data_IF_286411219111
#
_entry.id   IF_286411219111
#
_cell.length_a   1.000
_cell.length_b   1.000
_cell.length_c   1.000
_cell.angle_alpha   90.00
_cell.angle_beta   90.00
_cell.angle_gamma   90.00
#
_symmetry.space_group_name_H-M   'P 1'
#
loop_
_entity.id
_entity.type
_entity.pdbx_description
1 polymer ?
#
# COMPACT_ATOMS: atom_id res chain seq x y z
N UNK A 1 25.95 -31.00 13.17
CA UNK A 1 24.38 -30.61 12.66
C UNK A 1 23.01 -31.72 12.38
N UNK A 2 22.01 -32.05 12.44
CA UNK A 2 21.03 -32.53 12.12
C UNK A 2 20.74 -32.56 10.83
N UNK A 3 20.93 -32.96 9.60
CA UNK A 3 20.14 -32.55 8.54
C UNK A 3 18.71 -32.54 8.25
N UNK A 4 18.44 -32.02 7.82
CA UNK A 4 16.88 -31.45 7.36
C UNK A 4 16.41 -32.63 6.54
N UNK A 5 17.54 -33.49 5.62
CA UNK A 5 16.80 -34.58 5.01
C UNK A 5 16.47 -35.72 6.13
N UNK A 6 15.30 -36.49 6.38
CA UNK A 6 15.35 -36.89 7.52
C UNK A 6 15.53 -38.65 6.90
N UNK A 7 16.28 -39.04 5.99
CA UNK A 7 16.21 -39.90 5.42
C UNK A 7 18.08 -40.67 6.15
N UNK A 8 18.16 -41.46 6.54
CA UNK A 8 19.73 -41.77 6.80
C UNK A 8 19.66 -42.72 5.38
N UNK A 9 21.05 -42.57 5.60
CA UNK A 9 21.75 -43.64 4.32
C UNK A 9 21.52 -44.82 4.00
N UNK A 10 20.89 -45.89 4.82
CA UNK A 10 20.60 -46.73 4.95
C UNK A 10 19.17 -47.18 4.09
N UNK A 11 18.42 -45.78 4.88
CA UNK A 11 17.18 -45.91 4.01
C UNK A 11 17.12 -45.23 2.41
N UNK A 12 17.96 -44.61 2.19
CA UNK A 12 18.05 -43.98 0.90
C UNK A 12 18.70 -44.90 -0.29
N UNK A 13 19.94 -45.64 0.20
CA UNK A 13 19.76 -47.00 -0.24
C UNK A 13 19.22 -48.21 -0.79
N UNK A 14 17.97 -48.25 0.56
CA UNK A 14 16.58 -49.43 0.31
C UNK A 14 15.78 -48.20 -1.19
N UNK A 15 15.54 -47.13 -0.40
CA UNK A 15 14.84 -46.57 -1.52
C UNK A 15 15.71 -46.55 -3.37
N UNK A 16 17.06 -46.63 -3.40
CA UNK A 16 17.28 -46.65 -4.49
C UNK A 16 17.01 -47.69 -5.27
N UNK A 17 17.43 -49.25 -4.69
CA UNK A 17 17.27 -50.16 -4.84
C UNK A 17 16.00 -50.60 -5.21
N UNK A 18 15.13 -49.94 -4.75
CA UNK A 18 13.51 -50.36 -4.95
C UNK A 18 12.65 -49.76 -5.99
N UNK A 19 13.77 -48.61 -6.48
CA UNK A 19 13.66 -48.06 -7.89
C UNK A 19 14.46 -48.70 -8.97
N UNK A 20 15.45 -49.76 -8.74
CA UNK A 20 15.98 -50.23 -9.37
C UNK A 20 17.52 -49.73 -10.09
N UNK A 21 17.95 -48.73 -9.10
CA UNK A 21 18.90 -47.42 -9.11
C UNK A 21 20.07 -48.23 -7.78
N UNK A 22 21.15 -48.12 -8.25
CA UNK A 22 22.42 -48.13 -7.26
C UNK A 22 22.76 -46.63 -6.97
N UNK A 23 23.36 -45.85 -7.34
CA UNK A 23 23.80 -44.60 -7.37
C UNK A 23 22.38 -43.71 -7.40
N UNK A 24 22.82 -42.62 -6.32
CA UNK A 24 21.84 -41.37 -6.42
C UNK A 24 22.06 -40.55 -8.05
N UNK A 25 22.92 -40.62 -8.73
CA UNK A 25 23.38 -39.86 -9.53
C UNK A 25 22.91 -40.79 -10.88
N UNK A 26 22.28 -41.77 -10.84
CA UNK A 26 21.37 -42.40 -11.68
C UNK A 26 20.20 -41.89 -11.91
N UNK A 27 19.88 -40.81 -10.99
CA UNK A 27 18.65 -39.91 -10.88
C UNK A 27 18.70 -39.27 -12.38
N UNK A 28 20.06 -38.50 -12.55
CA UNK A 28 20.31 -37.57 -13.77
C UNK A 28 20.66 -37.97 -14.66
N UNK A 29 20.53 -39.42 -14.93
CA UNK A 29 21.03 -40.00 -16.32
C UNK A 29 20.47 -38.97 -17.73
N UNK A 30 19.37 -38.71 -17.62
CA UNK A 30 18.81 -37.75 -18.61
C UNK A 30 19.31 -36.31 -18.59
N UNK A 31 19.93 -35.90 -17.61
CA UNK A 31 20.97 -34.66 -17.70
C UNK A 31 21.90 -34.69 -18.66
N UNK A 32 22.59 -34.21 -19.66
CA UNK A 32 23.94 -33.84 -20.04
C UNK A 32 24.87 -34.01 -19.07
N UNK A 33 25.73 -34.45 -19.44
CA UNK A 33 27.23 -34.53 -18.10
C UNK A 33 27.54 -33.27 -18.46
N UNK A 34 27.67 -32.46 -18.96
CA UNK A 34 28.29 -30.67 -19.15
C UNK A 34 27.63 -29.87 -18.50
N UNK A 35 26.29 -30.52 -18.17
CA UNK A 35 25.27 -29.65 -17.09
C UNK A 35 25.76 -29.98 -15.48
N UNK A 36 26.12 -31.18 -15.33
CA UNK A 36 25.98 -31.34 -13.74
C UNK A 36 27.26 -31.18 -13.19
N UNK A 37 26.96 -30.36 -12.13
CA UNK A 37 28.25 -29.67 -11.51
C UNK A 37 29.01 -31.24 -10.57
N UNK A 38 30.09 -30.48 -10.75
CA UNK A 38 31.29 -31.89 -10.22
C UNK A 38 31.70 -31.38 -8.86
N UNK A 39 31.80 -29.77 -8.93
CA UNK A 39 31.99 -29.31 -7.25
C UNK A 39 30.98 -28.87 -6.53
N UNK A 40 31.15 -28.26 -5.44
CA UNK A 40 30.07 -27.69 -4.75
C UNK A 40 30.29 -26.05 -5.15
N UNK A 41 29.25 -25.49 -5.34
CA UNK A 41 28.91 -24.07 -5.63
C UNK A 41 29.79 -23.23 -4.31
N UNK A 42 30.27 -22.10 -5.07
CA UNK A 42 31.11 -21.23 -4.09
C UNK A 42 30.03 -20.33 -3.44
N UNK A 43 29.55 -21.14 -2.65
CA UNK A 43 29.17 -20.24 -1.68
C UNK A 43 29.46 -20.76 0.02
N UNK A 44 29.27 -19.74 0.91
CA UNK A 44 29.81 -20.64 2.28
C UNK A 44 29.10 -21.85 2.82
N UNK A 45 29.74 -22.01 3.57
CA UNK A 45 28.99 -23.09 4.22
C UNK A 45 27.95 -23.40 5.39
N UNK A 46 27.18 -23.76 5.13
CA UNK A 46 25.53 -23.69 6.12
C UNK A 46 25.84 -23.19 7.28
N UNK A 47 25.56 -22.43 8.31
CA UNK A 47 25.24 -21.98 9.53
C UNK A 47 24.49 -23.05 10.46
N UNK A 48 24.94 -22.73 11.86
CA UNK A 48 23.83 -23.60 12.89
C UNK A 48 22.51 -22.65 12.93
N UNK A 49 21.50 -23.13 13.09
CA UNK A 49 20.46 -22.13 13.97
C UNK A 49 20.37 -20.88 14.94
N UNK A 50 21.98 -21.35 15.66
CA UNK A 50 22.11 -20.19 16.60
C UNK A 50 23.25 -19.51 16.07
N UNK A 51 23.63 -19.56 14.94
CA UNK A 51 24.74 -18.79 14.40
C UNK A 51 24.14 -18.17 13.41
N UNK A 52 22.85 -18.72 12.54
CA UNK A 52 22.21 -17.73 11.58
C UNK A 52 21.09 -16.70 12.59
N UNK A 53 21.11 -16.79 13.45
CA UNK A 53 19.96 -16.12 14.73
C UNK A 53 20.61 -15.23 15.12
N UNK A 54 22.14 -15.15 15.81
CA UNK A 54 22.73 -14.43 15.92
C UNK A 54 23.22 -13.64 14.79
N UNK A 55 23.39 -13.91 13.75
CA UNK A 55 23.80 -13.04 12.44
C UNK A 55 22.65 -12.63 12.25
N UNK A 56 21.55 -12.92 12.28
CA UNK A 56 20.10 -11.93 11.23
C UNK A 56 20.10 -10.89 12.89
N UNK A 57 20.28 -11.18 13.82
CA UNK A 57 20.11 -10.78 15.28
C UNK A 57 20.72 -9.08 15.21
N UNK A 58 21.98 -9.75 14.99
CA UNK A 58 23.28 -8.36 14.81
C UNK A 58 23.00 -7.79 13.62
N UNK A 59 22.29 -7.98 11.86
CA UNK A 59 21.72 -6.98 11.23
C UNK A 59 20.69 -6.59 11.70
N UNK A 60 19.78 -7.02 12.52
CA UNK A 60 18.48 -6.28 12.88
C UNK A 60 18.67 -5.14 14.36
N UNK A 61 19.91 -5.43 14.91
CA UNK A 61 20.07 -4.38 15.72
C UNK A 61 20.85 -3.22 15.37
N UNK A 62 21.35 -3.33 14.18
CA UNK A 62 21.99 -1.63 13.62
C UNK A 62 20.69 -0.68 13.07
N UNK A 63 19.24 -1.56 13.18
CA UNK A 63 18.11 -0.36 12.64
C UNK A 63 17.80 -0.11 13.84
N UNK A 64 17.43 1.74 13.33
CA UNK A 64 16.90 2.67 14.66
C UNK A 64 15.88 2.33 14.62
N UNK A 65 15.32 2.40 16.01
CA UNK A 65 13.62 2.37 16.43
C UNK A 65 13.78 4.25 16.69
N UNK A 66 12.40 4.58 17.15
CA UNK A 66 12.00 5.97 17.81
C UNK A 66 10.48 5.73 18.61
N UNK A 67 10.68 6.76 19.52
CA UNK A 67 10.06 6.57 20.15
C UNK A 67 8.50 7.71 19.89
N UNK A 68 8.91 8.00 19.43
CA UNK A 68 7.99 9.66 18.48
C UNK A 68 8.12 9.49 17.23
N UNK A 69 7.16 8.99 16.11
CA UNK A 69 7.17 9.28 14.67
C UNK A 69 6.36 10.54 14.43
N UNK A 70 7.16 11.66 13.68
CA UNK A 70 6.66 12.88 12.93
C UNK A 70 6.51 12.98 11.67
N UNK A 71 6.97 11.68 10.64
CA UNK A 71 7.10 11.30 9.55
C UNK A 71 6.18 10.59 9.26
N UNK A 72 5.34 10.70 8.10
CA UNK A 72 4.49 10.12 6.73
C UNK A 72 5.08 9.80 5.93
N UNK A 73 4.30 10.61 5.11
CA UNK A 73 5.13 10.95 3.06
C UNK A 73 4.24 9.10 2.56
N UNK A 74 3.33 9.04 3.15
CA UNK A 74 3.14 7.26 2.41
C UNK A 74 2.32 5.90 2.90
N UNK A 75 3.33 6.20 4.42
CA UNK A 75 3.07 5.18 5.37
C UNK A 75 3.10 5.94 6.57
N UNK A 76 1.85 5.43 7.30
CA UNK A 76 1.81 6.12 8.65
C UNK A 76 1.51 5.10 10.01
N UNK A 77 2.30 5.87 10.95
CA UNK A 77 2.13 5.10 12.73
C UNK A 77 1.07 5.45 12.99
N UNK A 78 -0.49 4.23 12.73
CA UNK A 78 -1.63 4.14 13.65
C UNK A 78 -1.56 3.48 14.46
N UNK A 79 -2.42 3.64 15.78
CA UNK A 79 -2.85 2.51 16.58
C UNK A 79 -3.13 1.28 16.16
N UNK A 80 -2.55 0.27 16.75
CA UNK A 80 -2.87 -0.75 16.45
C UNK A 80 -3.40 -2.02 16.97
N UNK A 81 -5.05 -1.98 17.30
CA UNK A 81 -5.67 -2.78 18.43
C UNK A 81 -4.90 -4.66 18.57
N UNK A 82 -4.95 -4.58 19.87
CA UNK A 82 -4.32 -5.61 20.22
C UNK A 82 -4.39 -7.51 19.32
N UNK A 83 -5.83 -7.12 18.95
CA UNK A 83 -7.02 -8.09 19.10
C UNK A 83 -6.61 -8.07 17.01
N UNK A 84 -6.23 -6.91 16.36
CA UNK A 84 -5.95 -6.84 15.47
C UNK A 84 -4.62 -8.11 15.01
N UNK A 85 -3.79 -7.47 15.79
CA UNK A 85 -2.13 -8.91 15.82
C UNK A 85 -2.42 -9.99 15.96
N UNK A 86 -3.70 -10.41 16.71
CA UNK A 86 -3.92 -11.58 17.46
C UNK A 86 -4.59 -13.05 16.39
N UNK A 87 -5.96 -12.28 15.65
CA UNK A 87 -6.37 -13.03 14.95
C UNK A 87 -5.77 -13.50 13.54
N UNK A 88 -5.23 -12.93 12.98
CA UNK A 88 -4.43 -13.00 11.82
C UNK A 88 -3.28 -14.62 12.09
N UNK A 89 -2.98 -14.30 12.94
CA UNK A 89 -1.94 -15.38 13.73
C UNK A 89 -2.45 -16.94 14.48
N UNK A 90 -3.86 -16.74 14.22
CA UNK A 90 -4.30 -18.15 14.48
C UNK A 90 -3.85 -19.14 13.06
N UNK A 91 -3.87 -20.26 13.64
CA UNK A 91 -3.79 -21.57 12.32
C UNK A 91 -4.89 -21.45 11.33
N UNK A 92 -6.18 -21.28 11.45
CA UNK A 92 -7.18 -21.08 10.53
C UNK A 92 -6.89 -19.91 9.51
N UNK A 93 -6.06 -19.37 9.47
CA UNK A 93 -5.64 -17.90 8.32
C UNK A 93 -3.94 -18.03 7.96
N UNK A 94 -3.28 -18.86 9.14
CA UNK A 94 -1.62 -18.76 8.59
C UNK A 94 -1.65 -19.94 7.45
N UNK A 95 -2.34 -21.16 7.70
CA UNK A 95 -1.68 -22.44 7.07
C UNK A 95 -2.74 -22.48 5.20
N UNK A 96 -3.34 -20.95 5.12
CA UNK A 96 -4.56 -20.52 3.92
C UNK A 96 -3.56 -19.92 3.54
N UNK A 97 -3.84 -20.59 1.99
CA UNK A 97 -2.95 -20.10 0.63
C UNK A 97 -3.94 -19.45 -0.20
N UNK A 98 -4.18 -19.71 -1.49
CA UNK A 98 -5.15 -19.48 -1.98
C UNK A 98 -6.64 -20.36 -1.99
N UNK A 99 -7.41 -19.29 -1.59
CA UNK A 99 -8.71 -20.19 -1.77
C UNK A 99 -9.40 -21.11 -3.19
N UNK A 100 -9.04 -21.58 -3.63
CA UNK A 100 -9.76 -21.98 -4.97
C UNK A 100 -10.58 -22.76 -4.92
N UNK A 101 -10.24 -23.54 -3.69
CA UNK A 101 -11.38 -24.70 -3.63
C UNK A 101 -12.88 -24.20 -2.59
N UNK A 102 -13.72 -23.62 -3.06
CA UNK A 102 -14.78 -22.88 -2.16
C UNK A 102 -15.10 -23.78 -0.86
N UNK A 103 -15.33 -25.25 -1.33
CA UNK A 103 -15.72 -26.21 -0.30
C UNK A 103 -15.07 -26.11 0.32
N UNK A 104 -13.77 -25.99 0.51
CA UNK A 104 -12.77 -25.94 2.17
C UNK A 104 -12.43 -25.06 2.82
N UNK A 105 -12.52 -24.00 1.94
CA UNK A 105 -12.28 -22.29 1.89
C UNK A 105 -13.26 -21.41 2.26
N UNK A 106 -14.27 -22.12 2.73
CA UNK A 106 -15.56 -21.57 2.87
C UNK A 106 -15.25 -19.80 4.04
N UNK A 107 -14.10 -19.80 4.80
CA UNK A 107 -14.36 -18.74 6.07
C UNK A 107 -13.06 -17.90 5.68
N UNK A 108 -12.27 -17.93 4.63
CA UNK A 108 -11.46 -17.08 4.01
C UNK A 108 -11.94 -16.39 2.77
N UNK A 109 -13.12 -16.87 1.97
CA UNK A 109 -13.53 -16.59 1.13
C UNK A 109 -14.76 -15.33 1.57
N UNK A 110 -15.82 -15.41 2.30
CA UNK A 110 -16.27 -15.00 3.53
C UNK A 110 -15.34 -13.58 4.00
N UNK A 111 -14.18 -13.71 4.71
CA UNK A 111 -13.17 -12.64 5.06
C UNK A 111 -12.96 -11.90 4.33
N UNK A 112 -12.04 -12.56 2.85
CA UNK A 112 -12.40 -11.76 1.41
C UNK A 112 -13.70 -10.42 0.76
N UNK A 113 -14.55 -11.22 1.28
CA UNK A 113 -15.97 -10.56 0.87
C UNK A 113 -16.20 -9.55 1.67
N UNK A 114 -16.60 -9.75 3.09
CA UNK A 114 -16.47 -8.53 3.67
C UNK A 114 -15.51 -7.86 4.11
N UNK A 115 -14.26 -7.90 3.99
CA UNK A 115 -13.16 -6.98 3.44
C UNK A 115 -13.06 -5.97 1.98
N UNK A 116 -13.96 -6.72 0.93
CA UNK A 116 -14.69 -5.87 -0.31
C UNK A 116 -15.42 -5.29 0.07
N UNK A 117 -16.92 -5.27 0.83
CA UNK A 117 -17.74 -4.60 1.52
C UNK A 117 -17.14 -3.27 2.38
N UNK A 118 -16.54 -3.30 3.25
CA UNK A 118 -15.94 -2.48 3.93
C UNK A 118 -15.24 -1.45 3.27
N UNK A 119 -14.32 -1.98 2.26
CA UNK A 119 -13.99 -1.00 1.22
C UNK A 119 -14.80 -0.37 0.16
N UNK A 120 -15.75 -1.30 -0.13
CA UNK A 120 -16.87 -0.13 -1.22
C UNK A 120 -17.66 0.57 0.09
N UNK A 121 -17.75 0.71 0.99
CA UNK A 121 -18.88 1.40 2.36
C UNK A 121 -17.53 2.65 2.20
N UNK A 122 -16.41 2.21 2.55
CA UNK A 122 -15.51 3.31 2.81
C UNK A 122 -15.22 4.42 1.75
N UNK A 123 -15.24 3.81 0.43
CA UNK A 123 -15.37 4.24 -0.60
C UNK A 123 -16.36 5.11 -1.26
N UNK A 124 -17.61 4.48 -0.80
CA UNK A 124 -18.80 4.59 -1.93
C UNK A 124 -19.02 4.14 -2.96
N UNK A 125 -17.89 3.22 -3.50
CA UNK A 125 -18.00 2.29 -4.59
C UNK A 125 -18.67 0.86 -4.71
N UNK A 126 -19.09 0.77 -5.63
CA UNK A 126 -19.93 -0.13 -5.84
C UNK A 126 -19.75 -1.67 -5.99
N UNK A 127 -18.08 -1.69 -6.59
CA UNK A 127 -17.15 -3.04 -6.27
C UNK A 127 -15.99 -3.17 -5.62
N UNK A 128 -15.44 -3.83 -5.16
CA UNK A 128 -13.90 -3.96 -4.54
C UNK A 128 -13.44 -5.21 -5.49
N UNK A 129 -12.13 -5.43 -5.13
CA UNK A 129 -11.13 -6.81 -5.19
C UNK A 129 -10.71 -7.11 -3.88
N UNK A 130 -10.17 -8.64 -4.36
CA UNK A 130 -9.62 -8.92 -2.61
C UNK A 130 -8.55 -8.05 -2.08
N UNK A 131 -7.81 -7.05 -3.07
CA UNK A 131 -6.37 -6.40 -2.88
C UNK A 131 -5.47 -6.67 -3.64
N UNK A 132 -4.26 -5.27 -4.09
CA UNK A 132 -3.78 -5.47 -4.81
C UNK A 132 -2.46 -4.69 -4.08
N UNK A 133 -1.20 -4.88 -4.59
CA UNK A 133 0.29 -5.10 -3.58
C UNK A 133 0.20 -3.68 -2.90
N UNK A 134 0.59 -2.67 -2.97
CA UNK A 134 0.04 -1.69 -2.75
C UNK A 134 -0.40 -0.09 -3.21
N UNK A 135 -0.64 0.92 -2.57
CA UNK A 135 -1.16 1.99 -3.24
C UNK A 135 -0.85 2.78 -4.82
N UNK A 136 0.59 1.89 -4.63
CA UNK A 136 1.01 2.71 -5.99
C UNK A 136 1.00 1.85 -7.34
N UNK A 137 1.03 0.80 -6.95
CA UNK A 137 0.11 -0.30 -7.86
C UNK A 137 -0.91 -0.63 -8.18
N UNK A 138 -1.76 0.07 -7.38
CA UNK A 138 -2.95 0.03 -7.27
C UNK A 138 -3.50 1.24 -8.04
N UNK A 139 -2.75 2.80 -8.48
CA UNK A 139 -3.04 3.82 -9.09
C UNK A 139 -2.58 2.97 -10.31
N UNK A 140 -1.47 2.38 -10.45
CA UNK A 140 -0.98 2.28 -11.58
C UNK A 140 -1.85 0.59 -12.78
N UNK A 141 -2.64 -0.06 -11.90
CA UNK A 141 -3.85 -0.65 -12.08
C UNK A 141 -4.96 -0.04 -12.65
N UNK A 142 -5.14 0.54 -11.74
CA UNK A 142 -6.82 1.72 -12.15
C UNK A 142 -6.48 3.08 -13.55
N UNK A 143 -5.17 3.48 -13.67
CA UNK A 143 -4.99 3.56 -14.87
C UNK A 143 -4.74 2.85 -15.86
N UNK A 144 -4.40 1.54 -16.21
CA UNK A 144 -4.60 0.45 -17.28
C UNK A 144 -5.86 -0.06 -17.40
N UNK A 145 -6.84 -0.36 -16.13
CA UNK A 145 -8.50 -0.49 -16.36
C UNK A 145 -8.75 0.11 -17.51
N UNK A 146 -8.15 1.81 -17.72
CA UNK A 146 -8.99 2.62 -17.62
C UNK A 146 -8.91 3.20 -19.46
N UNK A 147 -7.62 1.77 -19.89
CA UNK A 147 -7.12 2.26 -21.26
C UNK A 147 -8.17 1.50 -22.52
N UNK A 148 -8.21 2.67 -23.68
CA UNK A 148 -8.80 2.17 -24.69
C UNK A 148 -8.36 2.40 -25.66
N UNK A 149 -8.61 1.34 -26.85
CA UNK A 149 -7.97 1.60 -28.27
C UNK A 149 -7.50 3.19 -28.90
N UNK A 150 -7.94 3.48 -28.59
CA UNK A 150 -7.94 5.43 -28.99
C UNK A 150 -7.92 6.03 -27.58
N UNK A 151 -7.92 5.80 -26.32
CA UNK A 151 -7.75 6.33 -25.39
C UNK A 151 -6.50 5.92 -24.37
N UNK A 152 -5.15 5.82 -24.83
CA UNK A 152 -3.68 5.63 -24.10
C UNK A 152 -3.21 6.86 -23.54
N UNK A 153 -3.51 8.02 -23.18
CA UNK A 153 -2.67 8.61 -22.02
C UNK A 153 -3.27 8.91 -20.94
N UNK A 154 -2.52 8.62 -19.78
CA UNK A 154 -2.96 8.43 -18.60
C UNK A 154 -2.50 9.86 -17.83
N UNK A 155 -3.34 11.34 -17.88
CA UNK A 155 -2.77 12.24 -16.42
C UNK A 155 -2.66 11.94 -15.00
N UNK A 156 -1.55 12.28 -14.78
CA UNK A 156 -1.67 12.42 -13.14
C UNK A 156 -1.25 13.91 -12.25
N UNK A 157 -1.22 13.87 -11.49
CA UNK A 157 -1.24 15.35 -10.52
C UNK A 157 0.27 15.15 -10.14
N UNK A 158 1.01 16.33 -10.19
CA UNK A 158 1.83 16.67 -9.82
C UNK A 158 2.33 16.70 -8.33
N UNK A 159 0.97 17.21 -7.74
CA UNK A 159 0.79 16.89 -6.15
C UNK A 159 0.69 15.53 -5.48
N UNK A 160 0.51 14.49 -6.12
CA UNK A 160 0.56 12.88 -6.12
C UNK A 160 2.08 12.42 -5.70
N UNK A 161 1.81 11.57 -4.97
CA UNK A 161 2.80 10.84 -4.62
C UNK A 161 4.36 10.57 -5.06
N UNK A 162 5.20 11.17 -5.12
CA UNK A 162 6.40 10.61 -6.39
C UNK A 162 6.47 9.00 -6.90
N UNK A 163 6.45 8.64 -5.98
CA UNK A 163 6.35 6.82 -5.83
C UNK A 163 5.35 6.58 -7.05
N UNK A 164 4.04 6.91 -6.50
CA UNK A 164 2.91 6.60 -7.48
C UNK A 164 3.26 7.33 -8.79
N UNK A 165 3.90 8.28 -8.69
CA UNK A 165 4.07 8.82 -10.18
C UNK A 165 5.19 7.97 -10.84
N UNK A 166 5.87 7.22 -10.39
CA UNK A 166 7.15 6.33 -11.15
C UNK A 166 6.49 5.28 -11.41
N UNK A 167 5.60 4.69 -10.11
CA UNK A 167 5.20 3.41 -10.08
C UNK A 167 4.36 3.76 -11.56
N UNK A 168 3.28 4.12 -12.09
CA UNK A 168 2.36 4.46 -13.17
C UNK A 168 2.97 4.74 -14.35
N UNK A 169 4.37 5.89 -14.47
CA UNK A 169 5.58 5.68 -15.57
C UNK A 169 6.13 4.60 -16.42
N UNK A 170 6.31 3.25 -14.76
CA UNK A 170 6.72 2.33 -15.07
C UNK A 170 5.88 1.60 -15.90
N UNK A 171 4.71 1.43 -15.68
CA UNK A 171 3.29 0.92 -16.32
C UNK A 171 3.22 1.17 -17.63
N UNK A 172 3.10 2.40 -17.80
CA UNK A 172 2.99 3.43 -19.15
C UNK A 172 3.97 3.05 -20.01
N UNK A 173 5.36 2.64 -19.50
CA UNK A 173 6.38 2.16 -20.08
C UNK A 173 6.84 1.15 -20.86
N UNK A 174 6.41 0.03 -19.93
CA UNK A 174 6.34 -1.36 -20.18
C UNK A 174 4.89 -1.55 -21.35
N UNK A 175 3.72 -0.73 -21.42
CA UNK A 175 2.76 -0.95 -22.06
C UNK A 175 2.92 -0.13 -23.82
N UNK A 176 3.75 1.17 -23.57
CA UNK A 176 4.02 2.28 -24.59
C UNK A 176 3.14 2.83 -24.69
N UNK A 177 2.14 3.06 -23.14
CA UNK A 177 1.55 3.83 -23.53
C UNK A 177 2.15 5.86 -22.69
N UNK A 178 1.23 6.82 -22.85
CA UNK A 178 2.00 8.13 -22.69
C UNK A 178 1.22 8.75 -21.18
N UNK A 179 2.30 9.18 -20.34
CA UNK A 179 2.23 9.33 -19.01
C UNK A 179 2.52 11.22 -19.15
N UNK A 180 1.50 11.57 -18.82
CA UNK A 180 1.66 13.27 -18.21
C UNK A 180 1.54 13.51 -17.46
N UNK A 181 2.40 14.68 -16.69
CA UNK A 181 1.85 14.76 -15.42
C UNK A 181 1.54 16.13 -15.36
N UNK A 182 0.53 16.51 -14.51
CA UNK A 182 -0.56 17.91 -14.72
C UNK A 182 0.50 18.55 -13.65
N UNK A 183 0.89 19.66 -13.81
CA UNK A 183 1.80 20.69 -12.78
C UNK A 183 0.73 21.13 -11.82
N UNK A 184 1.50 21.03 -10.66
CA UNK A 184 0.69 21.23 -9.06
C UNK A 184 1.18 23.43 -9.34
N UNK A 185 0.26 23.46 -8.58
CA UNK A 185 -0.15 24.81 -7.98
C UNK A 185 0.02 25.40 -7.01
N UNK A 186 0.75 26.01 -5.87
CA UNK A 186 0.63 26.29 -4.65
C UNK A 186 0.32 24.93 -3.60
N UNK A 187 0.71 24.12 -4.07
CA UNK A 187 0.54 22.81 -3.60
C UNK A 187 -0.25 21.68 -3.60
N UNK A 188 -1.35 22.36 -4.89
CA UNK A 188 -2.26 21.45 -5.44
C UNK A 188 -2.12 21.11 -6.92
N UNK A 189 -3.16 20.38 -7.34
CA UNK A 189 -3.34 20.48 -8.61
C UNK A 189 -3.79 21.67 -9.25
N UNK A 190 -3.14 21.94 -10.54
CA UNK A 190 -3.68 23.02 -11.76
C UNK A 190 -4.79 22.76 -12.13
N UNK A 191 -5.47 23.09 -12.11
CA UNK A 191 -6.96 22.66 -12.81
C UNK A 191 -6.85 23.23 -14.01
N UNK A 192 -6.77 24.63 -14.27
CA UNK A 192 -6.54 25.01 -15.66
C UNK A 192 -5.49 24.27 -16.26
N UNK A 193 -4.58 24.43 -15.72
CA UNK A 193 -3.17 22.87 -16.61
C UNK A 193 -4.23 21.53 -17.13
N UNK A 194 -4.76 21.64 -15.79
CA UNK A 194 -5.54 20.15 -16.03
C UNK A 194 -6.39 20.15 -17.69
N UNK A 195 -7.63 20.93 -17.79
CA UNK A 195 -8.32 21.39 -18.51
C UNK A 195 -7.77 21.58 -19.83
N UNK A 196 -6.45 22.03 -19.82
CA UNK A 196 -5.91 22.01 -21.49
C UNK A 196 -5.37 21.29 -21.70
N UNK A 197 -4.74 20.09 -21.19
CA UNK A 197 -3.90 18.93 -20.88
C UNK A 197 -5.15 18.15 -21.06
N UNK A 198 -6.22 17.62 -21.26
CA UNK A 198 -7.73 17.02 -21.80
C UNK A 198 -8.24 16.98 -23.13
N UNK A 199 -7.80 16.02 -23.64
CA UNK A 199 -7.65 15.90 -24.91
C UNK A 199 -8.56 14.39 -25.29
N UNK A 200 -8.86 14.26 -26.63
CA UNK A 200 -9.24 12.66 -26.91
C UNK A 200 -8.44 11.55 -26.65
N UNK A 201 -7.44 11.74 -27.03
CA UNK A 201 -6.30 11.13 -26.36
C UNK A 201 -6.32 10.17 -25.12
N UNK A 202 -6.80 11.02 -24.07
CA UNK A 202 -7.18 11.17 -22.49
C UNK A 202 -7.98 9.79 -22.03
N UNK A 203 -7.53 9.04 -21.76
CA UNK A 203 -7.89 7.73 -20.77
C UNK A 203 -8.19 7.96 -19.41
N UNK A 204 -7.25 8.82 -18.88
CA UNK A 204 -7.86 8.82 -17.19
C UNK A 204 -6.99 10.15 -16.85
N UNK A 205 -7.79 10.66 -15.46
CA UNK A 205 -6.38 11.78 -14.62
C UNK A 205 -6.65 10.66 -13.33
N UNK A 206 -5.29 10.76 -12.45
CA UNK A 206 -5.04 10.26 -11.17
C UNK A 206 -4.88 11.53 -10.78
N UNK A 207 -5.56 11.55 -9.22
CA UNK A 207 -5.72 12.43 -8.23
C UNK A 207 -4.98 11.96 -6.86
N UNK A 208 -4.48 12.19 -5.86
CA UNK A 208 -4.12 12.13 -4.55
C UNK A 208 -5.13 12.94 -3.63
N UNK A 209 -5.57 12.59 -2.90
CA UNK A 209 -6.68 12.82 -1.40
C UNK A 209 -6.64 12.72 -0.30
N UNK A 210 -6.33 12.84 0.87
CA UNK A 210 -4.94 13.88 0.70
C UNK A 210 -4.27 14.41 0.05
N UNK A 211 -3.68 14.98 -1.02
CA UNK A 211 -2.69 14.57 -1.56
C UNK A 211 -0.96 15.05 -1.14
N UNK A 212 0.09 14.59 -1.64
CA UNK A 212 1.52 14.69 -1.31
C UNK A 212 1.34 15.40 0.25
N UNK A 213 1.62 16.72 -0.05
CA UNK A 213 1.24 17.67 0.64
C UNK A 213 0.65 17.95 2.23
N UNK A 214 0.00 16.91 1.94
CA UNK A 214 -1.25 16.84 3.02
C UNK A 214 -2.24 17.58 3.07
N UNK A 215 -2.37 18.37 1.96
CA UNK A 215 -3.78 19.65 1.34
C UNK A 215 -4.50 18.63 0.36
N UNK A 216 -6.12 18.76 0.81
CA UNK A 216 -7.11 18.60 0.11
C UNK A 216 -6.91 19.62 -1.40
N UNK A 217 -7.47 18.63 -2.30
CA UNK A 217 -7.77 18.82 -3.68
C UNK A 217 -9.15 19.46 -3.56
N UNK A 218 -9.23 20.20 -4.75
CA UNK A 218 -10.94 20.61 -5.24
C UNK A 218 -11.27 19.34 -5.89
N UNK A 219 -11.72 18.02 -5.50
CA UNK A 219 -11.63 16.35 -6.13
C UNK A 219 -13.11 16.91 -6.82
N UNK A 220 -14.24 17.42 -6.40
CA UNK A 220 -15.13 17.19 -7.47
C UNK A 220 -14.93 18.49 -8.99
N UNK A 221 -14.62 19.60 -8.43
CA UNK A 221 -14.16 20.48 -9.42
C UNK A 221 -13.01 19.45 -10.56
N UNK A 222 -12.64 18.94 -10.21
CA UNK A 222 -11.21 18.21 -10.88
C UNK A 222 -12.07 17.32 -11.75
N UNK A 223 -13.10 16.15 -11.17
CA UNK A 223 -13.75 15.21 -11.42
C UNK A 223 -14.78 15.72 -12.51
N UNK A 224 -15.48 16.92 -12.57
CA UNK A 224 -16.00 17.29 -13.23
C UNK A 224 -15.50 17.77 -14.92
N UNK A 225 -14.37 18.25 -14.62
CA UNK A 225 -13.57 18.41 -15.76
C UNK A 225 -12.88 17.45 -16.85
N UNK A 226 -12.23 16.37 -15.59
CA UNK A 226 -12.20 14.73 -16.49
C UNK A 226 -13.16 15.01 -16.92
N UNK A 227 -14.75 14.04 -16.40
CA UNK A 227 -15.94 13.57 -16.96
C UNK A 227 -16.18 14.56 -18.55
N UNK A 228 -16.25 16.00 -18.35
CA UNK A 228 -16.70 16.89 -19.46
C UNK A 228 -15.95 16.47 -21.00
N UNK A 229 -14.24 15.86 -20.94
CA UNK A 229 -13.59 15.52 -21.99
C UNK A 229 -14.17 14.12 -22.10
N UNK A 230 -14.86 13.09 -21.60
CA UNK A 230 -15.08 11.89 -21.33
C UNK A 230 -14.25 10.94 -21.23
N UNK A 231 -12.93 11.26 -19.97
CA UNK A 231 -11.84 10.55 -20.03
C UNK A 231 -12.83 9.68 -18.49
N UNK A 232 -11.71 8.88 -17.67
CA UNK A 232 -12.01 8.55 -16.36
C UNK A 232 -11.54 9.28 -15.06
N UNK A 233 -12.19 9.15 -14.48
CA UNK A 233 -11.83 10.03 -13.15
C UNK A 233 -11.15 8.71 -11.81
N UNK A 234 -9.75 8.97 -11.76
CA UNK A 234 -9.22 8.07 -10.65
C UNK A 234 -8.75 8.57 -9.35
N UNK A 235 -9.46 8.28 -8.00
CA UNK A 235 -9.13 9.18 -7.05
C UNK A 235 -8.55 8.08 -6.11
N UNK A 236 -6.90 8.56 -5.80
CA UNK A 236 -6.26 7.29 -4.49
C UNK A 236 -6.71 8.49 -3.22
N UNK A 237 -6.74 7.68 -2.33
CA UNK A 237 -6.79 7.92 -0.81
C UNK A 237 -6.54 7.59 0.26
N UNK A 238 -6.42 8.37 1.46
CA UNK A 238 -5.95 7.54 2.48
C UNK A 238 -6.99 7.15 3.58
N UNK A 239 -6.99 5.53 3.26
CA UNK A 239 -8.53 5.10 4.44
C UNK A 239 -8.83 5.77 5.33
N UNK A 240 -8.04 6.02 6.75
CA UNK A 240 -8.14 7.08 7.90
C UNK A 240 -8.63 7.97 7.64
N UNK A 241 -8.47 8.97 6.54
CA UNK A 241 -9.06 10.55 6.24
C UNK A 241 -10.34 9.84 5.69
N UNK A 242 -10.78 9.19 4.89
CA UNK A 242 -12.19 8.92 4.45
C UNK A 242 -13.15 8.82 5.55
N UNK A 243 -13.22 8.27 6.49
CA UNK A 243 -13.35 8.54 7.74
C UNK A 243 -14.53 9.52 8.19
N UNK A 244 -13.41 10.87 7.85
CA UNK A 244 -14.22 12.19 8.00
C UNK A 244 -14.05 12.98 6.82
N UNK A 245 -13.57 12.80 5.88
CA UNK A 245 -14.15 13.20 4.23
C UNK A 245 -15.37 12.71 3.34
N UNK A 246 -15.45 13.41 2.33
CA UNK A 246 -16.67 12.97 1.06
C UNK A 246 -16.12 11.44 0.59
N UNK A 247 -16.20 10.98 0.35
CA UNK A 247 -16.29 9.65 -0.37
C UNK A 247 -15.70 9.46 -1.75
N UNK A 248 -14.83 8.96 -2.37
CA UNK A 248 -14.69 8.95 -4.00
C UNK A 248 -15.88 9.16 -4.80
N UNK A 249 -16.98 8.63 -4.00
CA UNK A 249 -17.92 8.61 -5.15
C UNK A 249 -18.89 9.54 -5.45
N UNK A 250 -18.75 10.14 -4.23
CA UNK A 250 -19.40 11.23 -4.08
C UNK A 250 -18.78 12.33 -4.80
N UNK A 251 -17.26 12.60 -4.90
CA UNK A 251 -16.37 13.56 -5.52
C UNK A 251 -16.62 13.09 -7.05
N UNK A 252 -17.52 12.27 -7.61
CA UNK A 252 -17.32 11.52 -9.18
C UNK A 252 -16.25 10.77 -9.47
N UNK A 253 -15.66 10.14 -8.84
CA UNK A 253 -14.49 9.08 -9.37
C UNK A 253 -15.10 8.08 -9.81
N UNK A 254 -14.47 7.47 -10.76
CA UNK A 254 -14.53 6.42 -11.08
C UNK A 254 -14.39 5.06 -10.80
N UNK A 255 -13.13 5.12 -10.18
CA UNK A 255 -11.65 4.32 -9.49
C UNK A 255 -11.61 5.15 -8.10
N UNK A 256 -11.63 4.23 -7.16
CA UNK A 256 -10.84 4.74 -6.12
C UNK A 256 -9.91 3.83 -5.44
N UNK A 257 -8.87 4.16 -5.06
CA UNK A 257 -7.41 3.33 -4.95
C UNK A 257 -6.97 4.17 -3.78
N UNK A 258 -6.01 3.20 -3.18
CA UNK A 258 -4.85 3.92 -1.95
C UNK A 258 -4.31 3.25 -1.36
N UNK A 259 -3.37 3.46 -0.78
CA UNK A 259 -2.71 2.27 0.41
C UNK A 259 -3.02 1.82 1.44
N UNK A 260 -3.16 0.85 1.43
CA UNK A 260 -4.02 0.10 2.78
C UNK A 260 -3.48 0.05 4.10
N UNK A 261 -2.04 0.57 4.31
CA UNK A 261 -1.50 0.36 5.37
C UNK A 261 -1.79 0.90 6.84
N UNK A 262 -2.34 1.88 6.85
CA UNK A 262 -2.73 2.64 7.66
C UNK A 262 -4.47 1.65 8.15
N UNK A 263 -4.92 0.84 8.11
CA UNK A 263 -5.66 -0.18 8.17
C UNK A 263 -5.30 -1.09 8.77
N UNK A 264 -4.35 -1.07 10.12
CA UNK A 264 -3.71 -2.78 10.95
C UNK A 264 -2.42 -2.55 10.55
N UNK A 265 -1.57 -2.56 9.87
CA UNK A 265 -0.56 -2.68 9.41
C UNK A 265 0.76 -1.54 10.48
N UNK A 266 1.94 -2.36 10.63
CA UNK A 266 2.84 -1.64 11.06
C UNK A 266 3.11 -1.01 10.25
N UNK A 267 4.62 -0.03 10.76
CA UNK A 267 5.53 0.37 9.59
C UNK A 267 6.59 -0.98 8.61
N UNK A 268 6.34 -1.16 7.87
CA UNK A 268 7.28 -2.53 7.46
C UNK A 268 8.39 -1.99 6.84
N UNK A 269 8.95 -1.27 6.33
CA UNK A 269 10.24 -0.52 6.20
C UNK A 269 10.54 -1.37 4.75
N UNK A 270 8.96 -1.33 3.79
CA UNK A 270 9.48 -1.88 2.27
C UNK A 270 8.21 -3.16 1.96
N UNK A 271 7.25 -3.57 3.08
CA UNK A 271 6.24 -3.96 3.03
C UNK A 271 6.68 -5.40 3.93
N UNK A 272 5.56 -6.46 3.90
CA UNK A 272 4.40 -5.90 2.78
C UNK A 272 3.86 -5.04 3.23
N UNK A 273 2.46 -4.52 2.30
CA UNK A 273 1.64 -3.39 2.38
C UNK A 273 0.58 -3.95 1.99
N UNK A 274 -0.18 -2.87 1.48
CA UNK A 274 -1.48 -3.21 1.13
C UNK A 274 -2.61 -2.35 0.10
N UNK A 275 -2.17 -2.82 -1.12
CA UNK A 275 -3.25 -2.01 -2.25
C UNK A 275 -4.31 -2.16 -2.06
N UNK A 276 -5.59 -1.32 -1.77
CA UNK A 276 -7.19 -1.60 -2.11
C UNK A 276 -7.67 -0.66 -3.51
N UNK A 277 -8.40 -1.71 -4.18
CA UNK A 277 -8.95 -1.12 -5.02
C UNK A 277 -10.49 -1.22 -5.09
N UNK A 278 -11.58 -0.03 -5.56
CA UNK A 278 -12.66 -0.52 -6.02
C UNK A 278 -13.10 0.40 -6.98
N UNK A 279 -14.17 0.14 -7.48
CA UNK A 279 -14.81 0.81 -8.44
C UNK A 279 -16.29 0.92 -8.55
N UNK A 280 -16.86 1.48 -10.05
CA UNK A 280 -18.33 1.67 -10.09
C UNK A 280 -18.52 0.32 -11.14
N UNK A 281 -19.93 0.09 -10.87
CA UNK A 281 -20.45 -1.41 -11.63
C UNK A 281 -20.17 -2.06 -12.83
N UNK A 282 -19.87 -0.25 -13.55
CA UNK A 282 -19.59 -0.64 -15.12
C UNK A 282 -17.69 -1.07 -15.04
N UNK A 283 -17.36 -0.99 -14.37
CA UNK A 283 -15.88 -1.73 -14.42
C UNK A 283 -15.31 -2.57 -13.80
N UNK A 284 -16.64 -2.94 -12.87
CA UNK A 284 -15.89 -3.91 -12.74
C UNK A 284 -15.47 -5.44 -12.94
N UNK A 285 -16.49 -5.94 -14.39
CA UNK A 285 -15.21 -6.50 -15.01
C UNK A 285 -14.19 -6.38 -15.47
N UNK A 286 -13.32 -4.69 -15.57
CA UNK A 286 -11.76 -4.64 -15.67
C UNK A 286 -10.91 -4.60 -14.53
N UNK A 287 -12.00 -4.79 -12.93
CA UNK A 287 -10.60 -4.94 -12.02
C UNK A 287 -9.91 -5.72 -12.23
N UNK A 288 -8.74 -5.56 -11.50
CA UNK A 288 -7.99 -6.84 -11.72
C UNK A 288 -7.81 -7.68 -10.49
N UNK A 289 -6.97 -9.01 -10.23
CA UNK A 289 -7.13 -9.41 -9.26
C UNK A 289 -8.41 -10.11 -9.15
N UNK A 290 -8.50 -11.02 -7.92
CA UNK A 290 -9.70 -11.50 -7.32
C UNK A 290 -10.66 -10.72 -6.77
N UNK A 291 -12.00 -11.50 -7.44
CA UNK A 291 -13.35 -10.72 -6.33
C UNK A 291 -13.61 -12.15 -5.75
N UNK A 292 -14.54 -12.11 -4.69
CA UNK A 292 -15.26 -13.11 -4.22
C UNK A 292 -16.60 -12.87 -4.18
N UNK A 293 -17.85 -13.66 -4.41
CA UNK A 293 -19.04 -13.38 -4.87
C UNK A 293 -19.27 -13.85 -3.97
N UNK A 294 -21.15 -13.93 -3.35
CA UNK A 294 -21.90 -14.32 -2.01
C UNK A 294 -22.56 -15.18 -3.72
N UNK A 295 -22.88 -16.67 -2.76
CA UNK A 295 -24.07 -17.34 -3.58
C UNK A 295 -24.61 -18.62 -2.88
N UNK A 296 -25.33 -19.42 -3.08
CA UNK A 296 -25.92 -20.39 -2.32
C UNK A 296 -25.52 -21.87 -2.56
N UNK A 297 -25.61 -22.64 -1.56
CA UNK A 297 -25.26 -23.93 -2.50
C UNK A 297 -26.21 -24.89 -2.53
N UNK A 298 -26.40 -26.16 -2.36
CA UNK A 298 -26.97 -27.02 -3.45
C UNK A 298 -28.02 -27.25 -2.32
N UNK A 299 -27.76 -26.75 -0.75
CA UNK A 299 -29.03 -26.82 -0.09
C UNK A 299 -29.66 -25.57 0.30
N UNK A 300 -28.86 -24.47 -0.39
CA UNK A 300 -29.89 -23.04 -0.53
C UNK A 300 -29.37 -22.23 0.82
N UNK A 301 -27.92 -22.50 1.45
CA UNK A 301 -26.91 -22.11 2.27
C UNK A 301 -26.41 -21.33 1.44
N UNK A 302 -26.18 -19.73 2.37
CA UNK A 302 -25.28 -18.68 1.74
C UNK A 302 -23.93 -19.25 1.61
N UNK A 303 -23.49 -18.76 0.85
CA UNK A 303 -21.83 -19.87 0.40
C UNK A 303 -21.25 -18.46 -0.33
N UNK A 304 -19.79 -18.66 -1.01
CA UNK A 304 -18.84 -17.75 -1.04
C UNK A 304 -17.99 -18.70 -2.05
N UNK A 305 -17.81 -17.90 -2.95
CA UNK A 305 -16.79 -18.54 -4.26
C UNK A 305 -16.08 -17.04 -5.03
N UNK A 306 -15.05 -17.74 -5.77
CA UNK A 306 -14.19 -16.88 -6.12
C UNK A 306 -15.07 -16.78 -7.56
N UNK A 307 -15.09 -15.00 -7.83
CA UNK A 307 -16.52 -14.83 -9.10
C UNK A 307 -15.46 -13.90 -10.34
N UNK A 308 -15.59 -14.22 -11.66
CA UNK A 308 -15.40 -13.09 -12.65
C UNK A 308 -13.83 -13.54 -12.96
N UNK A 309 -13.35 -15.16 -12.76
CA UNK A 309 -11.85 -15.56 -12.76
C UNK A 309 -11.78 -15.75 -14.17
N UNK A 310 -12.54 -15.26 -15.49
CA UNK A 310 -12.24 -15.25 -16.92
C UNK A 310 -11.40 -14.59 -17.48
N UNK A 311 -11.01 -13.21 -16.46
CA UNK A 311 -10.50 -12.37 -16.62
C UNK A 311 -9.10 -12.53 -16.45
N UNK A 312 -8.77 -13.30 -15.43
CA UNK A 312 -7.40 -13.61 -14.91
C UNK A 312 -5.99 -13.73 -15.66
N UNK A 313 -5.43 -13.81 -14.90
CA UNK A 313 -3.99 -14.00 -15.34
C UNK A 313 -4.12 -15.43 -16.12
N UNK A 314 -4.03 -16.53 -15.09
CA UNK A 314 -4.24 -18.05 -15.42
C UNK A 314 -5.14 -18.47 -16.20
N UNK A 315 -5.86 -17.59 -16.65
CA UNK A 315 -6.51 -18.20 -17.47
C UNK A 315 -6.19 -17.26 -19.69
N UNK A 316 -6.62 -16.02 -19.36
CA UNK A 316 -6.41 -15.12 -20.40
C UNK A 316 -4.79 -14.97 -20.36
N UNK A 317 -3.59 -15.15 -20.01
CA UNK A 317 -2.22 -15.67 -20.04
C UNK A 317 -2.17 -14.38 -20.71
N UNK A 318 -1.12 -13.98 -22.03
CA UNK A 318 -0.67 -12.93 -22.12
C UNK A 318 -1.79 -11.58 -23.38
N UNK A 319 -3.01 -11.91 -22.55
CA UNK A 319 -4.15 -10.88 -23.21
C UNK A 319 -4.83 -10.84 -21.95
N UNK A 320 -4.72 -11.12 -20.45
CA UNK A 320 -4.40 -10.45 -19.72
C UNK A 320 -4.65 -8.98 -19.40
N UNK A 321 -5.49 -8.50 -18.84
CA UNK A 321 -5.50 -6.75 -18.62
C UNK A 321 -4.32 -6.10 -17.25
N UNK A 322 -4.03 -7.39 -16.67
CA UNK A 322 -3.02 -7.63 -15.56
C UNK A 322 -2.07 -8.95 -15.33
N UNK A 323 -1.18 -8.39 -14.31
CA UNK A 323 -0.37 -9.84 -13.98
C UNK A 323 -0.72 -9.70 -12.32
N UNK A 324 -1.43 -9.20 -11.91
CA UNK A 324 -1.92 -10.09 -10.66
C UNK A 324 -2.02 -11.00 -9.97
N UNK A 325 -1.63 -11.98 -9.94
CA UNK A 325 -1.90 -13.07 -9.42
C UNK A 325 -2.56 -13.50 -8.08
N UNK A 326 -1.50 -13.22 -7.14
CA UNK A 326 -1.71 -13.24 -5.54
C UNK A 326 -1.47 -11.74 -5.28
N UNK A 327 -2.79 -11.34 -4.01
CA UNK A 327 -3.37 -10.67 -3.41
C UNK A 327 -2.00 -10.69 -2.36
N UNK A 328 -2.43 -9.44 -1.64
CA UNK A 328 -2.01 -8.96 -0.42
C UNK A 328 -2.82 -9.90 0.61
N UNK A 329 -3.22 -10.82 0.71
CA UNK A 329 -4.46 -11.15 1.39
C UNK A 329 -4.75 -11.45 2.87
N UNK A 330 -3.60 -11.96 3.34
CA UNK A 330 -3.06 -11.49 4.81
C UNK A 330 -3.15 -10.14 5.51
N UNK A 331 -2.93 -9.23 4.58
CA UNK A 331 -2.55 -7.64 4.92
C UNK A 331 -4.48 -7.55 4.63
N UNK A 332 -4.84 -7.74 3.47
CA UNK A 332 -6.02 -7.28 3.52
C UNK A 332 -7.22 -8.36 4.48
N UNK A 333 -6.85 -9.40 5.03
CA UNK A 333 -7.59 -9.73 6.28
C UNK A 333 -7.48 -9.00 7.62
N UNK A 334 -6.10 -8.52 8.13
CA UNK A 334 -5.78 -7.60 8.50
C UNK A 334 -6.84 -6.35 8.79
N UNK A 335 -6.65 -5.65 7.64
CA UNK A 335 -7.38 -4.63 7.41
C UNK A 335 -8.66 -4.20 7.52
N UNK A 336 -9.69 -5.62 7.24
CA UNK A 336 -11.06 -6.48 7.06
C UNK A 336 -11.03 -6.14 9.13
N UNK A 337 -10.33 -6.36 9.42
CA UNK A 337 -10.32 -6.75 11.39
C UNK A 337 -9.57 -5.58 11.23
N UNK A 338 -9.03 -4.59 11.22
CA UNK A 338 -8.96 -2.77 11.62
C UNK A 338 -10.15 -2.78 11.52
N UNK A 339 -10.69 -2.27 10.50
CA UNK A 339 -11.71 -1.51 10.29
C UNK A 339 -13.14 -2.39 10.83
N UNK A 340 -13.68 -4.14 11.47
CA UNK A 340 -14.43 -4.23 12.05
C UNK A 340 -14.23 -4.12 13.64
N UNK A 341 -12.67 -4.03 14.06
CA UNK A 341 -12.57 -3.52 15.23
C UNK A 341 -12.69 -1.72 15.90
N UNK A 342 -12.35 -1.02 14.94
CA UNK A 342 -12.53 0.59 14.55
C UNK A 342 -13.73 0.90 15.10
N UNK A 343 -14.54 0.31 13.96
CA UNK A 343 -16.00 0.74 13.07
C UNK A 343 -16.04 2.48 12.64
N UNK A 344 -16.95 2.58 12.45
CA UNK A 344 -17.25 3.76 12.03
C UNK A 344 -16.77 5.24 12.80
N UNK A 345 -16.98 4.87 14.01
CA UNK A 345 -16.54 5.66 15.07
C UNK A 345 -15.45 5.78 15.58
N UNK A 346 -14.61 4.86 15.24
CA UNK A 346 -13.46 4.52 16.09
C UNK A 346 -12.39 5.21 14.92
N UNK A 347 -12.65 5.02 13.24
CA UNK A 347 -12.03 5.66 12.12
C UNK A 347 -12.37 6.76 12.67
N UNK A 348 -13.44 7.85 12.66
CA UNK A 348 -13.57 8.80 12.34
C UNK A 348 -12.76 9.57 13.60
N UNK A 349 -13.23 8.93 15.31
CA UNK A 349 -11.79 9.55 15.85
C UNK A 349 -10.34 9.47 15.81
N UNK A 350 -10.22 8.50 14.64
CA UNK A 350 -8.45 8.34 14.71
C UNK A 350 -8.47 9.63 13.97
N UNK A 351 -8.94 9.71 12.66
CA UNK A 351 -8.79 10.76 11.60
C UNK A 351 -8.58 11.88 12.72
N UNK A 352 -9.89 12.84 13.05
CA UNK A 352 -10.30 13.71 13.68
C UNK A 352 -8.67 14.10 14.96
N UNK A 353 -8.49 12.89 15.81
CA UNK A 353 -7.15 12.94 16.69
C UNK A 353 -5.62 13.67 15.77
N UNK A 354 -5.91 12.74 14.45
CA UNK A 354 -4.55 12.76 13.37
C UNK A 354 -4.27 13.97 13.35
N UNK A 355 -5.84 14.87 12.36
CA UNK A 355 -5.95 16.21 12.42
C UNK A 355 -5.92 16.97 13.12
N UNK A 356 -6.37 16.98 14.63
CA UNK A 356 -6.11 17.92 15.33
C UNK A 356 -4.88 18.17 16.01
N UNK A 357 -4.28 17.07 16.10
CA UNK A 357 -2.47 16.69 16.72
C UNK A 357 -1.90 17.17 15.69
N UNK A 358 -1.47 17.02 13.79
CA UNK A 358 -1.07 17.63 13.36
C UNK A 358 -1.26 19.47 13.08
N UNK A 359 -2.26 19.71 12.87
CA UNK A 359 -2.73 21.11 13.30
C UNK A 359 -2.38 21.54 14.28
N UNK A 360 -1.80 21.06 15.47
CA UNK A 360 -1.44 21.85 17.18
C UNK A 360 -0.08 21.68 16.51
N UNK A 361 0.84 21.00 16.18
CA UNK A 361 2.11 20.64 15.80
C UNK A 361 2.38 21.98 14.87
N UNK A 362 1.48 22.28 13.57
CA UNK A 362 1.75 23.40 12.94
C UNK A 362 2.04 24.74 13.52
N UNK A 363 1.00 25.14 14.41
CA UNK A 363 0.80 26.24 15.06
C UNK A 363 2.05 25.96 15.78
N UNK A 364 2.59 25.15 16.29
CA UNK A 364 3.42 25.55 17.51
C UNK A 364 4.62 25.80 17.05
N UNK A 365 5.23 24.93 15.89
CA UNK A 365 6.06 24.98 15.23
C UNK A 365 6.10 26.63 14.50
N UNK A 366 5.09 27.07 14.03
CA UNK A 366 5.24 28.22 13.04
C UNK A 366 5.43 29.79 14.26
N UNK A 367 4.95 29.04 15.31
CA UNK A 367 5.42 30.30 15.82
C UNK A 367 6.76 30.47 16.78
N UNK A 368 7.58 30.17 16.44
CA UNK A 368 9.18 29.84 16.32
C UNK A 368 9.94 30.84 15.16
N UNK A 369 10.81 31.47 15.50
CA UNK A 369 11.67 32.71 14.39
C UNK A 369 11.88 31.73 13.25
N UNK A 370 11.63 32.50 12.11
CA UNK A 370 11.59 31.98 10.79
C UNK A 370 10.87 30.50 10.41
N UNK A 371 10.23 29.80 10.99
CA UNK A 371 9.33 28.80 10.51
C UNK A 371 8.12 29.43 9.61
N UNK A 372 7.60 28.81 8.83
CA UNK A 372 6.42 29.33 7.66
C UNK A 372 6.28 28.07 7.42
N UNK A 373 4.47 28.04 7.33
CA UNK A 373 4.27 27.18 6.19
C UNK A 373 4.74 27.55 4.82
N UNK A 374 4.77 26.61 4.22
CA UNK A 374 4.75 26.43 2.44
C UNK A 374 3.56 26.81 1.54
N UNK A 375 2.32 25.88 2.16
CA UNK A 375 1.22 26.32 1.33
C UNK A 375 0.41 26.71 2.46
N UNK A 376 -0.90 27.19 1.30
CA UNK A 376 -2.32 27.68 2.63
C UNK A 376 -3.50 26.84 1.98
N UNK A 377 -4.15 26.61 2.97
CA UNK A 377 -5.63 26.15 2.52
C UNK A 377 -5.73 24.70 3.54
N UNK A 378 -6.91 23.84 3.52
CA UNK A 378 -7.15 23.24 4.58
C UNK A 378 -6.55 21.62 4.08
N UNK A 379 -5.53 21.18 5.06
CA UNK A 379 -5.14 19.73 5.20
C UNK A 379 -5.43 18.55 6.20
N UNK A 380 -5.24 17.47 6.07
CA UNK A 380 -5.70 16.43 7.11
C UNK A 380 -4.20 16.80 7.55
N UNK A 381 -3.46 15.55 7.91
CA UNK A 381 -2.78 14.90 9.18
C UNK A 381 -1.54 15.08 8.84
N UNK A 382 -0.83 15.58 7.34
CA UNK A 382 0.44 16.11 6.76
C UNK A 382 0.05 17.74 5.93
N UNK A 383 1.54 18.34 6.84
CA UNK A 383 1.80 19.71 6.40
C UNK A 383 3.23 19.81 5.89
N UNK A 384 3.35 20.91 5.15
CA UNK A 384 4.60 21.51 4.67
C UNK A 384 5.62 22.71 5.58
N UNK A 385 6.47 22.62 5.75
CA UNK A 385 7.19 23.98 6.49
C UNK A 385 8.32 24.43 5.88
N UNK A 386 8.62 25.50 5.61
CA UNK A 386 10.04 26.07 5.58
C UNK A 386 10.53 26.24 6.71
N UNK A 387 11.86 25.58 6.91
CA UNK A 387 12.25 25.79 8.45
C UNK A 387 14.26 26.20 8.21
N UNK A 388 14.37 26.91 9.03
CA UNK A 388 15.99 27.55 8.78
C UNK A 388 16.92 26.24 8.91
N UNK A 389 17.66 26.04 8.74
CA UNK A 389 18.67 24.91 9.45
C UNK A 389 17.59 23.48 9.21
N UNK A 390 16.96 23.08 8.40
CA UNK A 390 15.61 22.25 8.56
C UNK A 390 16.93 20.72 8.82
N UNK A 391 18.09 20.41 8.44
CA UNK A 391 18.78 19.16 8.17
C UNK A 391 19.20 19.06 9.82
N UNK A 392 19.87 20.31 10.64
CA UNK A 392 20.30 20.24 11.99
C UNK A 392 19.36 20.28 12.84
N UNK A 393 18.14 21.03 12.59
CA UNK A 393 16.79 20.82 13.34
C UNK A 393 16.74 18.95 13.17
N UNK A 394 16.52 18.39 12.13
CA UNK A 394 16.21 16.77 11.95
C UNK A 394 17.45 15.97 12.77
N UNK A 395 18.25 16.40 12.75
CA UNK A 395 19.78 15.45 13.61
C UNK A 395 19.17 15.56 14.73
N UNK A 396 18.88 16.90 15.48
CA UNK A 396 18.43 17.36 16.77
C UNK A 396 17.55 16.19 17.41
N UNK A 397 16.88 16.68 16.69
CA UNK A 397 15.21 15.34 17.09
C UNK A 397 15.57 13.98 17.17
N UNK A 398 16.65 13.55 15.97
CA UNK A 398 17.12 12.29 15.81
C UNK A 398 17.98 11.75 17.07
N UNK A 399 18.80 12.42 17.29
CA UNK A 399 19.73 12.36 18.95
C UNK A 399 19.01 12.01 19.79
N UNK A 400 17.31 12.54 19.94
CA UNK A 400 16.62 12.44 21.03
C UNK A 400 15.45 11.40 20.54
N UNK A 401 15.63 10.68 19.80
CA UNK A 401 15.11 9.45 19.62
C UNK A 401 13.59 9.51 18.91
N UNK A 402 13.17 10.80 18.24
CA UNK A 402 12.41 11.39 17.49
C UNK A 402 12.67 11.42 16.16
N UNK A 403 11.79 10.59 15.22
CA UNK A 403 11.67 10.67 13.79
C UNK A 403 10.61 11.67 13.06
N UNK A 404 11.68 12.81 12.96
CA UNK A 404 11.36 14.31 12.42
C UNK A 404 10.65 13.95 11.13
N UNK A 405 10.34 15.38 10.34
CA UNK A 405 9.68 15.50 9.50
C UNK A 405 10.10 14.86 7.67
N UNK A 406 9.72 14.46 7.11
CA UNK A 406 10.21 14.02 5.85
C UNK A 406 11.19 15.12 5.16
N UNK A 407 12.28 15.53 5.10
CA UNK A 407 12.92 16.53 4.09
C UNK A 407 12.78 16.59 2.75
N UNK A 408 12.14 17.98 2.25
CA UNK A 408 11.42 17.94 1.05
C UNK A 408 12.89 18.89 -0.22
N UNK A 409 14.01 18.81 0.55
CA UNK A 409 15.24 20.40 0.25
C UNK A 409 14.61 21.62 0.37
N UNK A 410 15.70 22.83 -0.16
CA UNK A 410 15.27 24.18 0.19
C UNK A 410 14.85 24.41 1.70
N UNK A 411 15.23 23.64 2.29
CA UNK A 411 14.76 23.83 4.03
C UNK A 411 13.13 23.56 4.39
N UNK A 412 12.67 22.77 3.59
CA UNK A 412 11.27 22.35 3.57
C UNK A 412 11.24 21.11 3.99
N UNK A 413 10.21 20.82 4.85
CA UNK A 413 9.99 19.39 5.60
C UNK A 413 8.78 19.59 6.08
N UNK A 414 8.18 18.24 5.09
CA UNK A 414 7.06 16.92 5.45
C UNK A 414 6.71 16.49 6.77
N UNK A 415 5.75 17.33 7.56
CA UNK A 415 5.35 16.69 8.96
C UNK A 415 3.99 16.05 9.47
N UNK A 416 4.08 14.89 9.89
CA UNK A 416 2.93 14.41 10.06
C UNK A 416 2.87 13.83 11.16
N UNK A 417 1.50 13.94 11.72
CA UNK A 417 1.32 13.51 13.41
C UNK A 417 -0.19 12.59 13.03
N UNK A 418 -0.21 11.38 13.88
CA UNK A 418 -1.06 10.91 14.07
C UNK A 418 -1.93 10.74 15.53
N UNK A 419 -3.01 10.25 15.45
CA UNK A 419 -3.78 10.07 17.08
C UNK A 419 -2.90 9.33 17.87
N UNK A 420 -1.61 8.64 17.46
CA UNK A 420 -0.82 7.73 18.62
C UNK A 420 0.01 8.63 19.05
N UNK A 421 0.34 10.03 18.43
CA UNK A 421 1.22 10.96 19.15
C UNK A 421 0.50 11.53 20.31
N UNK A 422 1.17 11.74 21.48
CA UNK A 422 0.73 12.57 22.30
C UNK A 422 0.47 13.99 22.32
N UNK A 423 0.40 14.99 22.87
CA UNK A 423 0.88 16.43 22.93
C UNK A 423 2.14 16.89 23.43
N UNK A 424 2.65 16.05 25.01
CA UNK A 424 3.85 16.11 25.56
C UNK A 424 4.71 16.07 24.85
N UNK A 425 4.66 14.43 23.47
CA UNK A 425 5.40 14.50 22.59
C UNK A 425 5.86 15.20 21.40
N UNK A 426 4.76 16.06 21.14
CA UNK A 426 4.65 17.11 20.24
C UNK A 426 5.40 18.45 20.81
N UNK A 427 5.04 18.66 22.24
CA UNK A 427 5.75 19.90 23.05
C UNK A 427 7.49 19.88 23.11
N UNK A 428 7.92 18.28 23.41
CA UNK A 428 9.04 18.35 23.26
C UNK A 428 9.97 18.31 22.03
N UNK A 429 8.95 17.91 20.80
CA UNK A 429 9.57 17.68 19.05
C UNK A 429 9.49 19.45 18.81
N UNK A 430 8.56 20.59 19.60
CA UNK A 430 8.82 21.65 19.38
C UNK A 430 9.99 22.40 20.46
N UNK A 431 10.03 22.04 21.38
CA UNK A 431 11.38 22.56 22.14
C UNK A 431 12.85 22.29 21.83
N UNK A 432 12.73 20.91 21.12
CA UNK A 432 14.18 20.51 20.73
C UNK A 432 14.30 21.69 19.17
N UNK A 433 13.29 22.01 18.56
CA UNK A 433 13.38 22.76 17.67
C UNK A 433 13.49 23.88 17.87
N UNK A 434 12.85 24.52 18.97
CA UNK A 434 13.33 25.88 19.22
C UNK A 434 14.86 26.18 19.95
N UNK A 435 15.63 24.64 21.46
CA UNK A 435 16.87 24.91 21.19
C UNK A 435 17.91 25.25 19.98
N UNK A 436 17.38 24.60 18.92
CA UNK A 436 18.78 24.83 17.67
C UNK A 436 18.50 25.85 17.02
N UNK A 437 17.28 26.91 16.95
CA UNK A 437 16.98 28.02 16.42
C UNK A 437 17.63 29.26 16.88
N UNK A 438 17.45 29.26 18.61
CA UNK A 438 17.60 29.76 19.46
C UNK A 438 19.42 30.02 19.86
N UNK A 439 20.16 29.09 18.98
CA UNK A 439 22.10 28.92 18.88
C UNK A 439 21.77 29.87 17.33
#
# INVERSE_FOLDING_TARGET
MGSYVPSTQAQREQMLRAVGLENIMDLYRDVPEQMLLRKPLNIPDGMSELEAARAVSAMAAENRTYATVLRGAGAYDHYIPSIVKYIPAKEEFLTAYTPYQAEMSQGLLQSIFEYQTMICELTGMDVSNASVYDGATAAAEAAAMCRERKRRVTLISGAAHPDTINTVRTYCYGTGDELRVVPAKDGKTDLEALASMLDEAVASFYVQQPNFFGLFEDAEALGQAVHQAGARYIMGCNPIALAIMKTPRDCGADIAVGEGQPLGLPLGCGGPYLGYMAATDKLMRKLPGRIVGETTDHQGRRAYVLSLQAREQHIRREKASSNICSNEALCALTAGLYMATMGPDGMAQAAEQSMAKAHYLEKALCALPGVEPVYGGAYFHEFVLKMPRSQELLEALDRRGILGGLPLGDDRVLWCATEKVSRRELDEAVSIVKEVLDK
#
